data_IF_010136522188
#
_entry.id   IF_010136522188
#
_cell.length_a   1.000
_cell.length_b   1.000
_cell.length_c   1.000
_cell.angle_alpha   90.00
_cell.angle_beta   90.00
_cell.angle_gamma   90.00
#
_symmetry.space_group_name_H-M   'P 1'
#
loop_
_entity.id
_entity.type
_entity.pdbx_description
1 polymer ?
#
# COMPACT_ATOMS: atom_id res chain seq x y z
N UNK A 1 21.64 -13.38 23.25
CA UNK A 1 20.53 -14.57 24.05
C UNK A 1 20.34 -15.18 23.26
N UNK A 2 20.91 -16.37 22.96
CA UNK A 2 20.86 -16.90 21.64
C UNK A 2 22.17 -18.06 22.28
N UNK A 3 21.02 -19.18 22.76
CA UNK A 3 21.57 -20.89 22.80
C UNK A 3 20.13 -21.81 23.61
N UNK A 4 19.21 -21.71 23.27
CA UNK A 4 18.02 -22.75 23.74
C UNK A 4 16.99 -23.23 22.65
N UNK A 5 17.76 -23.45 21.28
CA UNK A 5 16.51 -24.38 19.80
C UNK A 5 18.01 -25.24 19.57
N UNK A 6 18.89 -25.86 20.19
CA UNK A 6 19.58 -26.95 19.40
C UNK A 6 19.84 -28.10 20.19
N UNK A 7 18.91 -28.93 20.72
CA UNK A 7 18.88 -30.09 20.68
C UNK A 7 17.81 -30.86 20.73
N UNK A 8 17.78 -32.09 20.01
CA UNK A 8 16.64 -33.32 20.04
C UNK A 8 15.16 -33.01 19.30
N UNK A 9 14.48 -33.31 18.15
CA UNK A 9 13.53 -33.98 18.05
C UNK A 9 14.13 -33.94 16.31
N UNK A 10 14.32 -35.77 16.49
CA UNK A 10 13.90 -36.05 14.91
C UNK A 10 13.22 -35.64 13.88
N UNK A 11 13.97 -35.59 12.51
CA UNK A 11 13.43 -34.43 11.35
C UNK A 11 12.27 -35.44 11.13
N UNK A 12 10.90 -35.05 11.56
CA UNK A 12 9.75 -34.70 10.74
C UNK A 12 9.35 -33.58 10.35
N UNK A 13 9.47 -33.35 9.11
CA UNK A 13 9.12 -31.57 8.47
C UNK A 13 8.03 -31.68 8.65
N UNK A 14 6.90 -31.11 9.89
CA UNK A 14 5.64 -30.73 10.19
C UNK A 14 5.45 -29.91 8.46
N UNK A 15 5.19 -30.08 7.44
CA UNK A 15 4.49 -29.19 6.53
C UNK A 15 3.54 -28.02 7.28
N UNK A 16 4.50 -26.93 7.84
CA UNK A 16 3.09 -26.32 8.41
C UNK A 16 2.14 -26.18 7.47
N UNK A 17 0.93 -26.46 8.86
CA UNK A 17 -0.53 -26.25 7.85
C UNK A 17 -1.12 -24.90 7.65
N UNK A 18 -0.42 -24.55 6.41
CA UNK A 18 -0.68 -22.86 6.06
C UNK A 18 -2.56 -22.86 6.43
N UNK A 19 -3.10 -23.93 5.65
CA UNK A 19 -4.64 -23.90 5.56
C UNK A 19 -5.30 -25.07 6.18
N UNK A 20 -6.03 -24.64 7.03
CA UNK A 20 -6.89 -26.11 7.88
C UNK A 20 -7.55 -26.70 6.92
N UNK A 21 -7.71 -27.89 6.68
CA UNK A 21 -8.17 -28.89 6.22
C UNK A 21 -9.76 -28.93 6.50
N UNK A 22 -10.33 -28.60 7.85
CA UNK A 22 -11.58 -27.87 7.76
C UNK A 22 -12.26 -26.90 7.30
N UNK A 23 -11.69 -26.30 6.25
CA UNK A 23 -11.63 -24.78 6.25
C UNK A 23 -13.28 -24.83 4.73
N UNK A 24 -14.13 -24.37 5.22
CA UNK A 24 -15.45 -24.56 4.12
C UNK A 24 -15.17 -23.81 2.94
N UNK A 25 -14.44 -22.60 3.25
CA UNK A 25 -14.32 -21.31 2.53
C UNK A 25 -12.90 -20.29 2.95
N UNK A 26 -12.19 -20.06 1.72
CA UNK A 26 -11.05 -19.41 1.68
C UNK A 26 -11.00 -18.18 0.82
N UNK A 27 -10.82 -17.08 1.15
CA UNK A 27 -11.22 -15.75 0.48
C UNK A 27 -9.71 -15.00 0.77
N UNK A 28 -9.50 -15.04 -1.01
CA UNK A 28 -7.92 -14.10 -0.99
C UNK A 28 -8.62 -12.97 -2.17
N UNK A 29 -8.06 -11.45 -1.96
CA UNK A 29 -8.76 -10.65 -2.23
C UNK A 29 -10.05 -10.61 -3.61
N UNK A 30 -11.10 -11.16 -2.88
CA UNK A 30 -12.26 -11.02 -3.95
C UNK A 30 -12.62 -12.24 -4.67
N UNK A 31 -11.40 -13.45 -4.34
CA UNK A 31 -11.79 -14.42 -5.28
C UNK A 31 -12.07 -15.88 -3.57
N UNK A 32 -13.23 -16.45 -3.83
CA UNK A 32 -13.29 -17.42 -3.02
C UNK A 32 -12.51 -18.85 -3.61
N UNK A 33 -12.32 -19.84 -2.36
CA UNK A 33 -11.79 -21.36 -2.88
C UNK A 33 -12.39 -22.17 -2.02
N UNK A 34 -12.33 -23.40 -1.85
CA UNK A 34 -12.55 -24.20 -1.14
C UNK A 34 -11.24 -24.96 -0.95
N UNK A 35 -10.93 -25.52 0.32
CA UNK A 35 -9.96 -26.36 0.56
C UNK A 35 -9.39 -27.44 -0.50
N UNK A 36 -9.66 -28.42 -0.93
CA UNK A 36 -9.70 -29.18 -2.00
C UNK A 36 -9.01 -28.22 -3.33
N UNK A 37 -8.96 -27.03 -3.39
CA UNK A 37 -8.33 -25.89 -4.42
C UNK A 37 -7.29 -25.49 -4.00
N UNK A 38 -6.06 -26.32 -3.24
CA UNK A 38 -5.16 -25.92 -2.26
C UNK A 38 -3.65 -25.47 -2.71
N UNK A 39 -3.66 -26.30 -4.54
CA UNK A 39 -2.49 -25.44 -5.12
C UNK A 39 -3.15 -24.12 -5.96
N UNK A 40 -4.16 -24.32 -6.10
CA UNK A 40 -4.57 -22.45 -6.50
C UNK A 40 -4.68 -21.78 -5.59
N UNK A 41 -4.73 -22.31 -4.40
CA UNK A 41 -4.78 -21.12 -3.18
C UNK A 41 -3.49 -20.24 -3.03
N UNK A 42 -2.44 -21.65 -2.74
CA UNK A 42 -0.81 -21.11 -2.94
C UNK A 42 -0.47 -20.54 -4.28
N UNK A 43 -0.74 -20.77 -5.44
CA UNK A 43 -0.70 -20.39 -6.68
C UNK A 43 -0.87 -18.69 -6.45
N UNK A 44 -2.04 -18.68 -5.84
CA UNK A 44 -2.65 -17.37 -5.98
C UNK A 44 -1.79 -16.40 -5.25
N UNK A 45 -1.98 -17.03 -3.59
CA UNK A 45 -0.63 -16.44 -2.26
C UNK A 45 0.97 -15.78 -3.09
N UNK A 46 1.76 -16.86 -3.52
CA UNK A 46 2.32 -16.96 -4.76
C UNK A 46 3.05 -15.75 -5.24
N UNK A 47 1.57 -15.79 -5.69
CA UNK A 47 1.80 -14.49 -7.34
C UNK A 47 1.39 -12.77 -6.47
N UNK A 48 1.01 -13.06 -5.57
CA UNK A 48 0.98 -11.78 -4.61
C UNK A 48 2.28 -11.10 -4.43
N UNK A 49 3.24 -10.40 -4.78
CA UNK A 49 4.79 -9.22 -4.98
C UNK A 49 4.52 -9.59 -3.25
N UNK A 50 5.34 -10.10 -2.62
CA UNK A 50 6.08 -9.91 -1.56
C UNK A 50 7.13 -9.41 -0.96
N UNK A 51 7.02 -7.58 -0.68
CA UNK A 51 8.07 -6.89 0.30
C UNK A 51 8.48 -7.17 1.27
N UNK A 52 9.46 -7.51 1.51
CA UNK A 52 10.23 -7.50 2.66
C UNK A 52 11.29 -6.48 3.14
N UNK A 53 11.61 -6.51 4.23
CA UNK A 53 13.18 -6.39 5.03
C UNK A 53 13.83 -6.53 3.74
N UNK A 54 15.05 -5.98 3.60
CA UNK A 54 16.00 -5.67 3.14
C UNK A 54 17.32 -5.23 3.21
N UNK A 55 18.45 -5.65 3.33
CA UNK A 55 19.41 -5.25 3.14
C UNK A 55 20.94 -5.12 2.26
N UNK A 56 21.76 -4.63 2.24
CA UNK A 56 22.92 -4.09 1.43
C UNK A 56 22.34 -3.01 0.03
N UNK A 57 21.46 -2.62 0.33
CA UNK A 57 20.65 -1.39 -0.51
C UNK A 57 21.92 -0.22 -0.51
N UNK A 58 21.86 0.73 -1.49
CA UNK A 58 22.28 2.08 -1.19
C UNK A 58 22.39 2.78 0.03
N UNK A 59 22.84 3.59 0.30
CA UNK A 59 22.39 4.48 1.85
C UNK A 59 21.20 5.20 1.65
N UNK A 60 20.51 5.19 2.93
CA UNK A 60 19.12 6.14 2.69
C UNK A 60 19.73 6.48 4.21
N UNK A 61 19.10 8.61 3.78
CA UNK A 61 19.05 9.49 4.55
C UNK A 61 20.90 10.21 5.08
N UNK A 62 20.93 10.88 5.77
CA UNK A 62 21.84 11.35 6.31
C UNK A 62 22.68 10.66 7.07
N UNK A 63 22.14 9.84 8.05
CA UNK A 63 22.35 8.83 8.51
C UNK A 63 23.12 7.28 8.12
N UNK A 64 22.92 7.04 6.83
CA UNK A 64 23.52 6.25 5.67
C UNK A 64 23.02 4.62 5.96
N UNK A 65 21.40 4.55 6.38
CA UNK A 65 20.96 3.20 6.55
C UNK A 65 21.08 2.46 5.39
N UNK A 66 21.61 1.09 5.33
CA UNK A 66 21.30 0.28 4.15
C UNK A 66 20.54 -1.08 4.41
N UNK A 67 19.87 -1.06 5.50
CA UNK A 67 18.82 -2.05 5.67
C UNK A 67 17.76 -1.19 6.24
N UNK A 68 16.41 -1.44 5.97
CA UNK A 68 15.32 -1.18 6.56
C UNK A 68 14.79 -2.06 8.47
N UNK A 69 15.58 -3.15 7.82
CA UNK A 69 15.19 -3.95 9.28
C UNK A 69 14.62 -3.46 10.51
N UNK A 70 13.59 -3.64 10.94
CA UNK A 70 13.10 -2.95 12.21
C UNK A 70 12.23 -1.35 12.62
N UNK A 71 12.19 -0.67 11.20
CA UNK A 71 11.64 0.55 11.07
C UNK A 71 10.38 0.33 9.51
N UNK A 72 10.98 -0.18 8.83
CA UNK A 72 10.37 -0.54 7.41
C UNK A 72 9.10 -1.73 7.11
N UNK A 73 8.69 -2.00 8.16
CA UNK A 73 7.78 -3.00 8.44
C UNK A 73 6.55 -2.36 7.28
N UNK A 74 5.50 -1.02 7.90
CA UNK A 74 4.80 -0.65 7.09
C UNK A 74 5.02 0.09 5.56
N UNK A 75 6.32 0.81 5.31
CA UNK A 75 6.66 0.82 3.58
C UNK A 75 6.49 -0.31 3.05
N UNK A 76 6.97 -1.69 3.84
CA UNK A 76 6.90 -2.84 2.94
C UNK A 76 5.39 -3.26 2.71
N UNK A 77 4.22 -2.70 3.56
CA UNK A 77 3.28 -3.45 3.65
C UNK A 77 2.52 -2.39 2.23
N UNK A 78 2.73 -0.98 2.60
CA UNK A 78 2.42 -0.54 1.26
C UNK A 78 2.76 -0.94 -0.38
N UNK A 79 4.14 -1.47 -0.02
CA UNK A 79 4.19 -1.49 -1.09
C UNK A 79 3.58 -2.81 -1.60
N UNK A 80 3.77 -3.59 -0.92
CA UNK A 80 2.58 -5.10 -1.38
C UNK A 80 1.29 -4.31 -1.81
N UNK A 81 0.80 -3.56 -1.20
CA UNK A 81 -0.48 -3.24 -1.43
C UNK A 81 -0.64 -2.09 -2.55
N UNK A 82 -0.07 -1.52 -2.88
CA UNK A 82 0.46 -0.61 -4.33
C UNK A 82 0.76 -1.79 -5.77
N UNK A 83 1.73 -2.64 -5.18
CA UNK A 83 1.93 -4.16 -6.29
C UNK A 83 0.99 -4.61 -6.73
N UNK A 84 -0.08 -4.80 -5.75
CA UNK A 84 -1.18 -5.72 -5.70
C UNK A 84 -1.75 -4.50 -6.81
N UNK A 85 -2.20 -3.72 -6.80
CA UNK A 85 -3.29 -2.38 -7.27
C UNK A 85 -2.52 -2.25 -8.75
N UNK A 86 -1.68 -2.44 -9.19
CA UNK A 86 -0.44 -2.39 -10.63
C UNK A 86 -0.75 -3.83 -11.23
N UNK A 87 -0.52 -4.66 -10.15
CA UNK A 87 -0.71 -6.07 -10.77
C UNK A 87 -2.07 -6.30 -11.29
N UNK A 88 -3.40 -5.73 -10.75
CA UNK A 88 -4.90 -5.96 -10.81
C UNK A 88 -5.16 -5.01 -11.91
N UNK A 89 -4.66 -3.63 -12.32
CA UNK A 89 -4.76 -3.16 -12.93
C UNK A 89 -4.10 -3.19 -14.39
N UNK A 90 -2.97 -3.77 -14.47
CA UNK A 90 -2.28 -3.90 -15.88
C UNK A 90 -2.19 -4.90 -16.34
N UNK A 91 -1.73 -6.14 -15.44
CA UNK A 91 -2.27 -7.69 -16.11
C UNK A 91 -3.53 -7.97 -16.10
N UNK A 92 -4.20 -8.48 -14.60
CA UNK A 92 -5.45 -8.37 -14.01
C UNK A 92 -5.49 -9.75 -12.65
N UNK A 93 -6.47 -9.88 -12.35
CA UNK A 93 -6.50 -9.94 -10.82
C UNK A 93 -6.19 -11.80 -10.88
N UNK A 94 -6.68 -12.43 -12.29
CA UNK A 94 -6.32 -14.11 -12.71
C UNK A 94 -5.08 -14.20 -13.12
N UNK A 95 -4.00 -13.32 -13.17
CA UNK A 95 -2.80 -13.24 -13.74
C UNK A 95 -1.94 -14.37 -12.07
N UNK A 96 -1.16 -15.12 -12.66
CA UNK A 96 -0.16 -16.20 -11.79
C UNK A 96 0.87 -16.45 -12.38
N UNK A 97 2.35 -16.01 -11.16
CA UNK A 97 3.28 -16.20 -11.59
C UNK A 97 4.14 -17.49 -11.43
N UNK A 98 5.02 -17.81 -12.05
CA UNK A 98 5.92 -18.64 -12.06
C UNK A 98 7.41 -18.35 -11.90
N UNK A 99 8.15 -19.55 -11.89
CA UNK A 99 10.02 -18.72 -11.66
C UNK A 99 10.43 -18.13 -13.08
N UNK A 100 9.55 -18.92 -14.48
CA UNK A 100 10.07 -18.89 -15.82
C UNK A 100 9.12 -17.18 -16.27
N UNK A 101 8.42 -16.61 -15.22
CA UNK A 101 7.58 -15.43 -15.66
C UNK A 101 8.46 -14.52 -16.18
N UNK A 102 8.42 -14.08 -17.56
CA UNK A 102 9.28 -12.74 -17.66
C UNK A 102 8.17 -11.57 -18.81
N UNK A 103 7.37 -12.02 -18.55
CA UNK A 103 6.28 -10.94 -18.87
C UNK A 103 6.88 -9.31 -18.39
N UNK A 104 6.68 -8.47 -20.02
CA UNK A 104 7.40 -7.26 -19.84
C UNK A 104 6.71 -6.14 -18.75
N UNK A 105 5.48 -6.45 -18.60
CA UNK A 105 4.14 -5.33 -17.96
C UNK A 105 4.62 -6.53 -16.49
N UNK A 106 4.67 -7.58 -16.35
CA UNK A 106 5.79 -7.83 -14.95
C UNK A 106 6.05 -7.24 -14.74
N UNK A 107 7.53 -7.42 -15.42
CA UNK A 107 9.16 -7.30 -14.77
C UNK A 107 9.14 -5.58 -15.04
N UNK A 108 8.31 -4.72 -15.47
CA UNK A 108 7.90 -3.19 -15.35
C UNK A 108 7.95 -3.00 -14.43
N UNK A 109 6.77 -3.37 -13.40
CA UNK A 109 6.15 -3.30 -12.25
C UNK A 109 6.94 -4.03 -11.21
N UNK A 110 8.01 -5.00 -11.27
CA UNK A 110 8.42 -5.40 -9.99
C UNK A 110 9.61 -4.58 -9.82
N UNK A 111 10.53 -4.54 -10.92
CA UNK A 111 11.53 -3.25 -10.64
C UNK A 111 11.08 -2.13 -10.47
N UNK A 112 10.26 -1.56 -10.15
CA UNK A 112 9.35 -0.43 -9.14
C UNK A 112 9.89 -0.31 -7.52
N UNK A 113 9.75 -1.79 -7.39
CA UNK A 113 9.99 -2.17 -6.10
C UNK A 113 10.84 -2.10 -5.50
N UNK A 114 12.39 -2.38 -6.39
CA UNK A 114 13.75 -2.64 -5.97
C UNK A 114 14.21 -1.69 -4.76
N UNK A 115 14.77 -2.03 -4.25
CA UNK A 115 16.03 -0.93 -3.29
C UNK A 115 16.93 -0.17 -3.64
N UNK A 116 16.61 0.06 -4.98
CA UNK A 116 17.19 1.32 -5.46
C UNK A 116 16.59 2.78 -5.65
N UNK A 117 17.84 3.64 -5.50
CA UNK A 117 17.45 4.77 -5.78
C UNK A 117 16.99 5.67 -7.18
N UNK A 118 16.67 4.42 -7.70
CA UNK A 118 16.23 4.88 -9.01
C UNK A 118 14.36 4.49 -8.97
N UNK A 119 13.96 3.27 -8.36
CA UNK A 119 12.75 2.41 -8.08
C UNK A 119 11.66 3.35 -7.54
N UNK A 120 10.56 3.68 -8.58
CA UNK A 120 9.87 4.88 -8.11
C UNK A 120 9.13 4.36 -6.59
N UNK A 121 8.99 3.09 -6.52
CA UNK A 121 8.35 2.84 -5.36
C UNK A 121 8.82 1.99 -4.47
N UNK A 122 10.17 2.15 -4.63
CA UNK A 122 11.62 1.73 -3.71
C UNK A 122 11.51 2.32 -2.43
N UNK A 123 12.27 1.79 -1.05
CA UNK A 123 12.32 2.08 -0.09
C UNK A 123 12.81 4.03 0.24
N UNK A 124 13.65 4.05 -0.91
CA UNK A 124 14.43 5.05 -1.22
C UNK A 124 13.40 6.44 -0.92
N UNK A 125 12.17 6.28 -1.89
CA UNK A 125 11.33 7.13 -2.54
C UNK A 125 10.30 7.47 -1.09
N UNK A 126 9.82 6.33 -1.01
CA UNK A 126 9.09 5.90 0.43
C UNK A 126 9.91 7.17 1.48
N UNK A 127 10.85 6.66 2.26
CA UNK A 127 11.59 7.12 2.96
C UNK A 127 11.51 8.45 2.74
N UNK A 128 12.19 9.07 1.51
CA UNK A 128 12.44 10.77 1.23
C UNK A 128 10.75 11.39 1.57
N UNK A 129 9.67 10.33 0.78
CA UNK A 129 8.42 11.38 0.76
C UNK A 129 7.45 10.87 2.07
N UNK A 130 8.15 10.59 2.82
CA UNK A 130 7.46 10.71 4.53
C UNK A 130 8.29 11.68 5.17
N UNK A 131 9.76 11.90 4.84
CA UNK A 131 10.36 13.51 5.17
C UNK A 131 9.71 13.95 4.68
N UNK A 132 9.46 14.68 3.55
CA UNK A 132 8.28 15.58 3.32
C UNK A 132 7.43 16.03 4.36
N UNK A 133 6.68 14.92 4.49
CA UNK A 133 5.22 14.70 4.91
C UNK A 133 5.88 14.60 7.02
N UNK A 134 7.08 15.33 7.35
CA UNK A 134 7.25 15.39 8.57
C UNK A 134 7.97 13.78 9.60
N UNK A 135 8.07 13.25 8.86
CA UNK A 135 8.45 11.53 9.31
C UNK A 135 10.07 11.63 9.32
N UNK A 136 10.57 11.13 10.30
CA UNK A 136 11.97 10.57 10.74
C UNK A 136 12.27 9.06 9.35
N UNK A 137 13.19 8.73 8.72
CA UNK A 137 13.46 7.90 7.44
C UNK A 137 13.34 6.74 8.75
N UNK A 138 14.16 6.65 9.97
CA UNK A 138 13.37 5.10 10.72
C UNK A 138 12.28 5.29 11.63
N UNK A 139 11.77 6.28 11.90
CA UNK A 139 10.26 6.37 12.29
C UNK A 139 9.17 5.34 11.71
N UNK A 140 8.49 4.56 12.36
CA UNK A 140 7.40 3.94 12.08
C UNK A 140 6.49 4.42 11.44
N UNK A 141 5.82 4.10 10.08
CA UNK A 141 4.80 4.61 9.55
C UNK A 141 3.31 4.08 10.08
N UNK A 142 2.05 4.90 10.42
CA UNK A 142 0.80 4.26 10.05
C UNK A 142 0.02 3.94 9.03
N UNK A 143 -0.73 3.65 8.99
CA UNK A 143 -1.70 2.75 7.59
C UNK A 143 -1.73 4.16 7.17
N UNK A 144 -2.27 5.14 7.80
CA UNK A 144 -2.57 6.89 6.82
C UNK A 144 -1.38 7.63 6.63
N UNK A 145 -0.55 7.24 7.05
CA UNK A 145 0.83 7.92 6.45
C UNK A 145 1.11 7.41 5.44
N UNK A 146 1.61 6.07 5.14
CA UNK A 146 1.83 4.80 3.71
C UNK A 146 1.08 5.49 2.91
N UNK A 147 -0.56 5.17 3.24
CA UNK A 147 -1.37 5.56 2.26
C UNK A 147 -1.31 7.31 1.42
N UNK A 148 -0.98 8.27 2.62
CA UNK A 148 -0.70 9.43 1.94
C UNK A 148 0.96 9.56 0.94
N UNK A 149 1.82 8.82 1.83
CA UNK A 149 2.83 8.64 0.54
C UNK A 149 2.70 8.17 -0.26
N UNK A 150 1.85 6.99 -0.74
CA UNK A 150 1.51 6.37 -1.51
C UNK A 150 0.68 7.29 -3.04
N UNK A 151 -0.47 7.64 -2.90
CA UNK A 151 -1.07 9.28 -3.45
C UNK A 151 -0.01 10.22 -3.54
N UNK A 152 0.97 10.53 -3.04
CA UNK A 152 2.18 11.38 -3.84
C UNK A 152 3.26 10.39 -4.45
N UNK A 153 3.30 9.48 -3.92
CA UNK A 153 4.39 9.16 -5.38
C UNK A 153 3.63 8.86 -6.59
N UNK A 154 2.61 8.16 -6.69
CA UNK A 154 1.80 7.19 -7.55
C UNK A 154 2.05 8.94 -9.06
N UNK A 155 2.09 10.06 -8.36
CA UNK A 155 1.95 11.12 -9.52
C UNK A 155 3.49 11.28 -10.20
N UNK A 156 4.20 10.31 -9.95
CA UNK A 156 5.51 11.06 -10.41
C UNK A 156 5.83 9.28 -11.51
N UNK A 157 4.75 8.25 -11.57
CA UNK A 157 4.90 7.06 -12.45
C UNK A 157 3.34 7.36 -13.64
N UNK A 158 4.22 8.13 -14.24
CA UNK A 158 2.95 8.04 -16.01
C UNK A 158 2.72 6.39 -16.20
N UNK A 159 3.26 5.53 -16.24
CA UNK A 159 2.77 4.64 -16.89
C UNK A 159 2.00 3.64 -16.24
N UNK A 160 2.01 4.38 -14.76
CA UNK A 160 0.88 3.16 -13.94
C UNK A 160 -0.27 4.20 -14.11
N UNK A 161 -0.67 5.47 -14.57
CA UNK A 161 -1.46 6.19 -14.71
C UNK A 161 -2.94 5.95 -13.38
N UNK A 162 -2.44 5.56 -12.34
CA UNK A 162 -2.94 5.67 -11.43
C UNK A 162 -3.62 6.61 -10.36
N UNK A 163 -4.78 6.77 -10.27
CA UNK A 163 -5.23 7.65 -9.12
C UNK A 163 -5.38 6.92 -7.55
N UNK A 164 -4.96 7.63 -7.04
CA UNK A 164 -5.63 7.42 -5.17
C UNK A 164 -5.99 8.55 -4.64
N UNK A 165 -7.42 8.06 -3.85
CA UNK A 165 -8.38 8.36 -3.42
C UNK A 165 -7.73 7.88 -1.56
N UNK A 166 -7.34 8.82 -0.72
CA UNK A 166 -7.49 8.51 0.74
C UNK A 166 -8.42 8.62 1.65
N UNK A 167 -9.14 8.12 1.82
CA UNK A 167 -10.85 8.68 2.37
C UNK A 167 -9.76 9.10 3.72
N UNK A 168 -10.75 9.95 4.58
CA UNK A 168 -10.70 10.61 5.89
C UNK A 168 -11.72 10.60 6.32
N UNK A 169 -10.89 10.66 8.02
CA UNK A 169 -12.40 10.66 9.48
C UNK A 169 -13.31 9.89 8.97
N UNK A 170 -13.22 8.70 8.44
CA UNK A 170 -13.81 7.08 8.51
C UNK A 170 -14.93 7.71 7.54
N UNK A 171 -14.63 8.56 6.73
CA UNK A 171 -16.13 9.28 5.45
C UNK A 171 -15.65 8.98 4.53
N UNK A 172 -16.17 8.10 3.31
CA UNK A 172 -15.55 7.99 1.54
C UNK A 172 -16.90 9.27 1.25
N UNK A 173 -16.43 10.38 0.95
CA UNK A 173 -17.06 11.35 0.53
C UNK A 173 -17.34 10.68 -1.46
N UNK A 174 -18.46 11.03 -1.88
CA UNK A 174 -18.33 10.59 -3.18
C UNK A 174 -18.22 11.73 -4.41
N UNK A 175 -18.59 13.13 -3.85
CA UNK A 175 -18.03 14.55 -4.62
C UNK A 175 -16.68 14.58 -4.76
N UNK A 176 -16.06 14.32 -4.32
CA UNK A 176 -14.34 13.72 -4.35
C UNK A 176 -13.72 12.84 -5.27
N UNK A 177 -14.74 12.02 -5.86
CA UNK A 177 -14.68 11.13 -6.89
C UNK A 177 -15.98 11.47 -7.54
N UNK A 178 -15.47 12.59 -8.83
CA UNK A 178 -16.97 12.58 -9.76
C UNK A 178 -16.78 11.68 -11.17
N UNK A 179 -15.54 11.17 -11.20
CA UNK A 179 -15.22 10.26 -12.98
C UNK A 179 -14.35 9.36 -12.19
N UNK A 180 -14.24 8.00 -12.91
CA UNK A 180 -13.61 7.37 -12.79
C UNK A 180 -13.37 6.85 -14.36
N UNK A 181 -11.81 7.87 -14.74
CA UNK A 181 -11.75 7.91 -15.83
C UNK A 181 -10.19 7.09 -16.16
N UNK A 182 -9.61 6.56 -15.18
CA UNK A 182 -8.50 5.81 -15.20
C UNK A 182 -8.29 4.41 -13.82
N UNK A 183 -7.52 3.94 -13.95
CA UNK A 183 -7.56 2.88 -12.36
C UNK A 183 -7.06 3.72 -11.32
N UNK A 184 -8.50 3.44 -10.27
CA UNK A 184 -8.90 4.40 -9.01
C UNK A 184 -8.33 2.88 -8.19
N UNK A 185 -6.92 3.60 -7.05
CA UNK A 185 -7.15 3.06 -5.55
C UNK A 185 -7.43 4.04 -4.84
N UNK A 186 -8.64 3.22 -4.01
CA UNK A 186 -9.39 3.75 -2.62
C UNK A 186 -8.15 3.19 -1.85
N UNK A 187 -7.85 4.31 -0.41
CA UNK A 187 -7.35 3.47 0.91
C UNK A 187 -8.14 4.02 1.78
N UNK A 188 -8.36 3.04 2.91
CA UNK A 188 -9.68 3.60 3.92
C UNK A 188 -8.70 3.58 4.84
N UNK A 189 -8.17 4.32 5.75
CA UNK A 189 -7.28 4.23 7.07
C UNK A 189 -8.39 4.11 8.20
N UNK A 190 -8.54 3.45 9.21
CA UNK A 190 -9.40 3.18 9.94
C UNK A 190 -8.56 2.39 11.77
N UNK A 191 -9.97 3.40 12.36
CA UNK A 191 -9.63 2.82 13.73
C UNK A 191 -10.44 1.93 14.78
N UNK A 192 -10.45 0.86 14.50
CA UNK A 192 -11.42 -0.25 14.71
C UNK A 192 -11.82 -0.62 16.24
N UNK A 193 -10.86 0.46 17.52
CA UNK A 193 -11.26 -0.20 18.51
C UNK A 193 -10.18 1.16 19.15
N UNK A 194 -9.88 0.18 20.83
CA UNK A 194 -8.68 0.92 21.45
C UNK A 194 -7.35 0.26 21.70
N UNK A 195 -7.78 -0.75 21.42
CA UNK A 195 -6.35 -1.64 21.90
C UNK A 195 -6.62 -2.67 20.99
N UNK A 196 -7.75 -3.42 21.00
CA UNK A 196 -8.14 -4.61 20.15
C UNK A 196 -9.38 -4.45 19.36
N UNK A 197 -9.45 -4.94 17.82
CA UNK A 197 -10.69 -4.62 17.21
C UNK A 197 -12.00 -5.53 17.85
N UNK A 198 -12.94 -4.00 17.99
CA UNK A 198 -14.10 -4.66 18.60
C UNK A 198 -14.71 -5.58 17.70
N UNK A 199 -15.08 -6.73 17.72
CA UNK A 199 -15.90 -8.35 17.34
C UNK A 199 -16.85 -7.91 16.49
N UNK A 200 -17.75 -6.67 16.82
CA UNK A 200 -18.35 -6.21 15.98
C UNK A 200 -18.41 -5.56 14.40
N UNK A 201 -16.79 -5.41 14.10
CA UNK A 201 -16.91 -5.12 12.99
C UNK A 201 -16.09 -6.29 12.21
N UNK A 202 -16.03 -7.65 12.84
CA UNK A 202 -15.20 -8.94 12.41
C UNK A 202 -15.83 -9.04 10.65
N UNK A 203 -17.14 -9.07 10.74
CA UNK A 203 -17.99 -9.43 9.79
C UNK A 203 -17.93 -8.48 8.19
N UNK A 204 -17.70 -7.39 8.55
CA UNK A 204 -17.63 -6.22 7.25
C UNK A 204 -16.53 -6.27 7.15
N UNK A 205 -15.16 -6.69 7.76
CA UNK A 205 -14.11 -6.81 7.58
C UNK A 205 -13.97 -8.26 7.09
N UNK A 206 -14.36 -9.04 6.82
CA UNK A 206 -14.58 -10.03 5.94
C UNK A 206 -15.10 -9.97 4.83
N UNK A 207 -16.00 -9.16 4.68
CA UNK A 207 -16.77 -8.12 3.67
C UNK A 207 -15.78 -8.05 2.91
N UNK A 208 -15.19 -6.79 3.06
CA UNK A 208 -14.03 -6.35 2.58
C UNK A 208 -12.92 -7.06 1.77
N UNK A 209 -12.62 -8.40 1.72
CA UNK A 209 -12.24 -9.08 1.41
C UNK A 209 -12.98 -9.98 0.07
N UNK A 210 -14.36 -10.00 0.71
CA UNK A 210 -14.79 -10.54 -1.13
C UNK A 210 -15.43 -9.64 -1.70
N UNK A 211 -15.13 -8.35 -1.68
CA UNK A 211 -15.68 -7.89 -3.08
C UNK A 211 -14.69 -7.70 -4.15
N UNK A 212 -14.90 -7.93 -5.33
CA UNK A 212 -14.62 -7.61 -6.27
C UNK A 212 -13.45 -6.48 -6.30
N UNK A 213 -12.65 -6.55 -6.82
CA UNK A 213 -11.39 -5.29 -6.74
C UNK A 213 -10.74 -5.21 -4.97
N UNK A 214 -11.01 -5.91 -3.98
CA UNK A 214 -10.61 -5.98 -2.98
C UNK A 214 -9.00 -5.89 -3.15
N UNK A 215 -8.10 -4.88 -2.70
CA UNK A 215 -6.24 -4.78 -2.48
C UNK A 215 -5.87 -5.42 -0.60
N UNK A 216 -6.91 -5.88 0.00
CA UNK A 216 -6.62 -6.61 1.10
C UNK A 216 -6.34 -5.57 1.68
N UNK A 217 -6.00 -5.26 3.16
CA UNK A 217 -5.44 -4.36 3.87
C UNK A 217 -4.26 -4.48 4.28
N UNK A 218 -3.82 -3.26 5.09
CA UNK A 218 -2.63 -3.48 5.69
C UNK A 218 -2.67 -2.46 7.57
N UNK A 219 -2.19 -3.21 8.47
CA UNK A 219 -2.22 -2.71 9.39
C UNK A 219 -1.05 -3.58 10.55
N UNK A 220 -1.28 -2.85 11.66
CA UNK A 220 -0.89 -3.79 12.65
C UNK A 220 0.20 -2.27 13.70
N UNK A 221 0.99 -3.18 15.01
CA UNK A 221 1.16 -2.47 16.00
C UNK A 221 2.56 -1.59 15.20
N UNK A 222 3.29 -0.40 15.44
CA UNK A 222 4.72 -0.58 15.58
C UNK A 222 5.49 -1.46 15.68
N UNK A 223 6.26 -1.74 13.93
CA UNK A 223 7.30 -2.94 13.90
C UNK A 223 6.61 -4.27 13.56
N UNK A 224 5.22 -4.59 13.99
CA UNK A 224 4.61 -5.91 13.69
C UNK A 224 3.73 -5.53 12.13
N UNK A 225 4.01 -4.56 11.58
CA UNK A 225 3.18 -4.28 10.24
C UNK A 225 2.79 -5.93 9.26
N UNK A 226 1.79 -6.14 8.86
CA UNK A 226 1.30 -6.84 8.33
C UNK A 226 0.22 -6.37 6.88
N UNK A 227 0.14 -7.40 5.81
CA UNK A 227 -0.48 -7.70 4.49
C UNK A 227 -1.55 -8.52 4.71
N UNK A 228 -2.42 -8.00 4.78
CA UNK A 228 -3.91 -9.08 5.32
C UNK A 228 -3.73 -8.75 3.31
N UNK A 229 -4.17 -10.52 2.85
CA UNK A 229 -4.86 -10.85 2.24
C UNK A 229 -5.93 -11.27 1.82
N UNK A 230 -6.77 -11.63 2.90
CA UNK A 230 -7.68 -12.60 2.89
C UNK A 230 -8.13 -13.29 4.29
N UNK A 231 -8.97 -14.25 4.50
CA UNK A 231 -9.61 -14.90 5.39
C UNK A 231 -9.41 -16.30 4.96
N UNK A 232 -9.75 -16.97 6.61
CA UNK A 232 -9.91 -18.62 6.65
C UNK A 232 -10.53 -18.74 8.12
N UNK A 233 -11.98 -19.02 7.95
CA UNK A 233 -12.94 -18.69 9.68
C UNK A 233 -12.66 -18.01 9.68
N UNK A 234 -12.17 -17.50 11.06
CA UNK A 234 -12.22 -16.13 12.04
C UNK A 234 -10.51 -15.79 11.99
N UNK A 235 -9.69 -16.50 11.21
CA UNK A 235 -8.19 -16.36 11.05
C UNK A 235 -8.37 -15.14 9.62
N UNK A 236 -7.67 -14.04 9.47
CA UNK A 236 -6.98 -13.28 8.18
C UNK A 236 -5.28 -14.14 7.88
N UNK A 237 -5.41 -14.17 6.26
CA UNK A 237 -4.53 -14.36 5.46
C UNK A 237 -3.61 -13.64 5.58
N UNK A 238 -2.06 -13.21 5.65
CA UNK A 238 -1.58 -12.64 5.54
C UNK A 238 0.03 -12.69 5.17
N UNK A 239 0.70 -11.71 4.18
CA UNK A 239 1.77 -11.64 4.29
C UNK A 239 2.67 -10.91 5.11
N UNK A 240 4.12 -11.21 5.39
CA UNK A 240 4.62 -10.88 6.84
C UNK A 240 5.99 -9.93 6.18
N UNK A 241 6.42 -9.29 6.02
CA UNK A 241 7.34 -8.30 6.09
C UNK A 241 8.82 -8.34 6.89
N UNK A 242 8.99 -9.25 7.89
CA UNK A 242 9.49 -9.08 9.04
C UNK A 242 10.70 -9.93 8.27
N UNK A 243 11.67 -10.48 7.44
CA UNK A 243 12.26 -11.52 7.01
C UNK A 243 13.33 -10.62 6.46
N UNK A 244 14.35 -10.68 7.03
CA UNK A 244 15.61 -9.56 6.45
C UNK A 244 16.67 -10.57 4.70
N UNK A 245 16.04 -9.72 3.80
CA UNK A 245 16.64 -10.43 2.35
C UNK A 245 17.87 -10.00 1.87
N UNK A 246 17.96 -10.03 1.05
CA UNK A 246 19.24 -9.20 0.16
C UNK A 246 18.38 -7.98 -0.79
N UNK A 247 19.60 -6.78 -0.87
CA UNK A 247 18.89 -6.23 -1.86
C UNK A 247 19.77 -6.70 -3.62
N UNK A 248 18.89 -6.13 -4.32
CA UNK A 248 19.80 -6.67 -5.94
C UNK A 248 18.58 -6.11 -6.75
N UNK A 249 18.74 -6.61 -8.55
CA UNK A 249 18.15 -6.26 -9.41
C UNK A 249 17.56 -7.19 -10.14
N UNK A 250 16.02 -7.53 -10.73
CA UNK A 250 15.87 -8.33 -11.25
C UNK A 250 16.02 -8.29 -12.73
N UNK A 251 16.10 -6.66 -13.53
CA UNK A 251 15.98 -6.54 -14.72
C UNK A 251 15.14 -7.56 -15.29
N UNK A 252 15.60 -7.75 -16.75
CA UNK A 252 14.94 -8.86 -17.16
C UNK A 252 15.01 -10.27 -17.17
N UNK A 253 15.61 -10.54 -15.97
CA UNK A 253 15.55 -12.46 -15.78
C UNK A 253 16.66 -13.21 -16.92
N UNK A 254 17.78 -12.77 -16.99
CA UNK A 254 18.50 -13.23 -18.37
C UNK A 254 19.49 -13.67 -17.45
N UNK A 255 19.79 -13.42 -16.36
CA UNK A 255 20.76 -14.21 -15.36
C UNK A 255 20.48 -15.04 -14.13
N UNK A 256 20.93 -15.93 -14.01
CA UNK A 256 20.27 -16.82 -12.54
C UNK A 256 20.37 -16.03 -11.42
N UNK A 257 21.26 -14.95 -11.01
CA UNK A 257 20.70 -13.85 -10.11
C UNK A 257 20.03 -13.21 -10.00
N UNK A 258 19.22 -13.13 -11.51
CA UNK A 258 17.99 -11.90 -11.40
C UNK A 258 16.80 -12.85 -11.42
N UNK A 259 16.97 -14.46 -11.49
CA UNK A 259 16.16 -15.10 -11.67
C UNK A 259 15.69 -15.32 -9.80
N UNK A 260 16.56 -15.90 -9.28
CA UNK A 260 16.62 -15.60 -8.00
C UNK A 260 16.27 -14.50 -7.11
N UNK A 261 16.54 -13.42 -7.63
CA UNK A 261 16.69 -11.91 -7.04
C UNK A 261 15.15 -12.08 -7.17
N UNK A 262 13.78 -12.05 -8.00
CA UNK A 262 12.76 -12.18 -8.32
C UNK A 262 12.03 -13.25 -7.43
N UNK A 263 12.74 -14.43 -7.24
CA UNK A 263 11.99 -15.04 -6.59
C UNK A 263 12.07 -14.97 -4.60
N UNK A 264 12.25 -14.15 -4.56
CA UNK A 264 12.97 -13.36 -3.09
C UNK A 264 11.44 -12.64 -3.29
N UNK A 265 10.11 -12.06 -3.94
CA UNK A 265 9.38 -11.50 -3.67
C UNK A 265 7.91 -11.89 -4.26
N UNK A 266 8.56 -13.57 -3.98
CA UNK A 266 7.46 -14.58 -3.83
C UNK A 266 7.48 -15.68 -2.84
N UNK A 267 6.14 -15.52 -1.85
CA UNK A 267 6.29 -16.72 -1.16
C UNK A 267 4.77 -17.07 -1.10
N UNK A 268 5.27 -18.87 -1.51
CA UNK A 268 4.15 -19.67 -1.52
C UNK A 268 2.89 -19.77 -0.19
N UNK A 269 3.27 -19.33 1.25
CA UNK A 269 2.81 -19.58 1.94
C UNK A 269 1.79 -18.45 2.61
N UNK A 270 0.80 -17.85 3.04
CA UNK A 270 0.48 -17.05 4.18
C UNK A 270 0.19 -17.19 5.23
N UNK A 271 0.57 -16.38 6.07
CA UNK A 271 0.74 -16.76 7.54
C UNK A 271 -1.14 -16.75 8.03
N UNK A 272 -1.21 -16.59 9.08
CA UNK A 272 -2.77 -16.94 9.84
C UNK A 272 -2.86 -16.08 10.97
N UNK A 273 -3.73 -15.19 10.99
CA UNK A 273 -3.97 -14.20 12.87
C UNK A 273 -5.17 -14.49 13.30
N UNK A 274 -5.42 -14.78 13.98
CA UNK A 274 -6.74 -14.25 14.69
C UNK A 274 -7.35 -13.24 14.31
N UNK A 275 -8.59 -12.70 13.94
CA UNK A 275 -9.18 -11.24 13.69
C UNK A 275 -9.17 -10.50 15.17
N UNK A 276 -9.19 -10.99 16.41
CA UNK A 276 -9.22 -10.64 17.86
C UNK A 276 -7.44 -9.85 18.16
N UNK A 277 -7.08 -10.83 17.29
CA UNK A 277 -5.56 -10.48 17.78
C UNK A 277 -4.82 -9.95 16.49
N UNK A 278 -5.82 -9.39 15.75
CA UNK A 278 -4.96 -7.99 15.18
C UNK A 278 -4.93 -6.49 15.43
N UNK A 279 -4.61 -5.52 15.02
CA UNK A 279 -3.99 -4.48 15.51
C UNK A 279 -5.35 -3.35 15.30
N UNK A 280 -6.19 -2.73 15.98
CA UNK A 280 -7.78 -2.37 15.10
C UNK A 280 -6.85 -0.69 14.14
N UNK A 281 -5.51 -0.38 14.54
CA UNK A 281 -5.06 0.43 13.40
C UNK A 281 -4.82 -0.35 11.99
N UNK A 282 -6.08 0.10 11.22
CA UNK A 282 -5.86 -0.73 9.33
C UNK A 282 -5.93 0.37 8.69
N UNK A 283 -5.79 0.42 7.69
CA UNK A 283 -6.38 0.54 6.14
C UNK A 283 -6.57 -0.23 5.05
N UNK A 284 -7.76 -0.50 4.36
CA UNK A 284 -8.71 -1.53 4.05
C UNK A 284 -8.27 -0.59 2.54
N UNK A 285 -8.00 -0.91 1.26
CA UNK A 285 -8.17 -0.76 0.12
C UNK A 285 -8.50 -1.60 -0.95
N UNK A 286 -9.41 -0.81 -2.17
CA UNK A 286 -10.20 -1.22 -3.63
C UNK A 286 -9.40 -0.43 -4.57
N UNK A 287 -9.84 -1.67 -5.44
CA UNK A 287 -9.58 -0.91 -7.05
C UNK A 287 -10.33 -1.17 -8.02
N UNK A 288 -10.53 0.44 -8.59
CA UNK A 288 -11.85 0.37 -9.49
C UNK A 288 -11.40 0.85 -10.60
N UNK A 289 -11.35 0.02 -11.69
CA UNK A 289 -11.05 0.33 -13.45
C UNK A 289 -11.79 1.12 -14.07
N UNK A 290 -12.89 1.27 -13.72
CA UNK A 290 -14.10 1.69 -14.33
C UNK A 290 -15.20 2.47 -13.54
N UNK A 291 -15.77 3.50 -14.24
CA UNK A 291 -16.45 4.18 -13.28
C UNK A 291 -17.97 2.64 -12.79
N UNK A 292 -17.88 2.10 -13.43
CA UNK A 292 -19.02 0.84 -13.04
C UNK A 292 -18.47 -0.17 -12.03
N UNK A 293 -17.18 -0.42 -11.86
CA UNK A 293 -16.40 -1.13 -10.98
C UNK A 293 -16.83 0.00 -9.40
N UNK A 294 -16.30 1.06 -9.76
CA UNK A 294 -17.22 2.31 -8.54
C UNK A 294 -18.07 1.99 -7.92
N UNK A 295 -18.96 2.45 -9.15
CA UNK A 295 -20.73 2.06 -8.64
C UNK A 295 -20.70 1.18 -7.93
N UNK A 296 -20.06 -0.32 -8.49
CA UNK A 296 -20.78 -1.83 -7.85
C UNK A 296 -19.79 -2.21 -6.29
N UNK A 297 -18.56 -1.33 -6.48
CA UNK A 297 -17.85 -1.49 -4.95
C UNK A 297 -18.58 -0.22 -4.00
N UNK A 298 -19.35 1.18 -4.45
CA UNK A 298 -19.95 1.70 -3.60
C UNK A 298 -21.95 0.76 -3.35
N UNK A 299 -22.28 0.53 -4.23
CA UNK A 299 -23.72 -0.58 -3.75
C UNK A 299 -23.47 -1.63 -3.01
N UNK A 300 -22.23 -2.23 -3.43
CA UNK A 300 -21.61 -3.12 -2.35
C UNK A 300 -21.20 -2.63 -0.85
N UNK A 301 -21.27 -2.03 -0.90
CA UNK A 301 -20.25 -1.35 0.77
C UNK A 301 -21.81 -0.89 1.11
N UNK A 302 -22.73 -0.17 0.31
CA UNK A 302 -24.05 0.57 1.12
C UNK A 302 -25.16 -0.79 1.53
N UNK A 303 -24.54 -1.87 1.29
CA UNK A 303 -25.84 -3.27 1.43
C UNK A 303 -25.36 -3.72 3.08
N UNK A 304 -25.56 -3.66 3.80
CA UNK A 304 -25.13 -4.70 5.04
C UNK A 304 -25.66 -5.77 4.04
N UNK A 305 -25.00 -7.10 4.72
CA UNK A 305 -25.13 -8.58 4.18
C UNK A 305 -26.71 -8.90 5.39
N UNK A 306 -26.67 -8.32 6.57
CA UNK A 306 -27.63 -8.42 7.41
C UNK A 306 -27.84 -7.43 8.46
N UNK A 307 -29.32 -7.08 8.91
CA UNK A 307 -29.49 -5.62 9.98
C UNK A 307 -28.68 -5.71 11.01
N UNK A 308 -27.97 -6.39 11.76
CA UNK A 308 -27.12 -5.99 12.49
C UNK A 308 -25.57 -6.18 12.10
N UNK A 309 -25.21 -5.71 11.51
CA UNK A 309 -23.95 -5.49 10.86
C UNK A 309 -23.75 -4.24 10.85
N UNK A 310 -22.80 -3.63 11.50
CA UNK A 310 -22.30 -2.02 12.35
C UNK A 310 -21.29 -1.60 10.84
N UNK A 311 -21.52 -0.54 9.98
CA UNK A 311 -20.00 -0.36 8.91
C UNK A 311 -19.21 0.04 9.65
N UNK A 312 -18.16 -0.05 8.91
CA UNK A 312 -16.75 0.59 8.87
C UNK A 312 -15.99 1.70 8.98
N UNK A 313 -17.12 2.69 8.19
CA UNK A 313 -16.73 3.74 7.82
C UNK A 313 -18.13 4.38 6.94
N UNK A 314 -18.57 5.87 7.29
CA UNK A 314 -19.42 6.18 6.49
C UNK A 314 -19.38 6.55 4.90
N UNK A 315 -20.25 6.27 3.73
CA UNK A 315 -20.61 6.67 2.70
C UNK A 315 -21.26 7.67 2.40
N UNK A 316 -20.84 9.09 2.06
CA UNK A 316 -21.49 10.33 2.10
C UNK A 316 -21.92 11.18 0.63
N UNK A 317 -22.21 12.05 0.25
CA UNK A 317 -22.69 12.15 -1.56
C UNK A 317 -21.74 13.40 -1.04
N UNK A 318 -22.18 14.40 -0.33
CA UNK A 318 -20.86 15.48 0.00
C UNK A 318 -20.48 15.54 1.36
N UNK A 319 -18.77 15.70 1.24
CA UNK A 319 -18.47 16.24 2.38
C UNK A 319 -18.54 16.94 3.48
N UNK A 320 -18.78 16.69 4.73
CA UNK A 320 -18.96 17.74 5.48
C UNK A 320 -18.10 19.34 5.63
N UNK A 321 -18.96 19.69 5.16
CA UNK A 321 -17.71 21.34 5.42
C UNK A 321 -17.64 21.70 6.56
N UNK A 322 -16.26 22.08 6.87
CA UNK A 322 -15.51 22.17 8.40
C UNK A 322 -16.40 23.26 9.17
N UNK A 323 -16.51 23.23 10.08
CA UNK A 323 -17.19 24.38 10.90
C UNK A 323 -16.43 25.67 11.22
N UNK A 324 -16.69 26.69 10.26
CA UNK A 324 -15.83 28.13 10.14
C UNK A 324 -16.15 28.84 11.33
N UNK A 325 -15.62 29.12 12.55
CA UNK A 325 -15.99 30.17 13.26
C UNK A 325 -15.75 31.58 12.85
N UNK A 326 -16.60 32.52 12.93
CA UNK A 326 -16.70 33.76 12.62
C UNK A 326 -15.74 34.67 12.49
N UNK A 327 -14.78 34.33 13.52
CA UNK A 327 -13.50 35.07 13.72
C UNK A 327 -12.39 34.71 13.24
N UNK A 328 -12.54 33.34 12.84
CA UNK A 328 -11.17 32.72 12.26
C UNK A 328 -10.97 33.28 10.66
N UNK A 329 -9.55 33.71 10.28
CA UNK A 329 -9.01 34.37 8.92
C UNK A 329 -9.15 33.19 8.02
N UNK A 330 -9.54 32.78 6.72
CA UNK A 330 -8.95 31.96 5.74
C UNK A 330 -7.90 30.99 5.80
N UNK A 331 -6.76 31.60 6.44
CA UNK A 331 -5.69 30.96 6.49
C UNK A 331 -5.47 29.92 7.51
N UNK A 332 -6.39 30.66 8.77
CA UNK A 332 -6.20 29.65 10.21
C UNK A 332 -7.11 28.75 9.33
N UNK A 333 -8.19 28.32 8.49
CA UNK A 333 -9.20 26.99 8.35
C UNK A 333 -7.72 26.12 7.10
N UNK A 334 -7.14 26.76 6.32
CA UNK A 334 -6.01 25.76 5.32
C UNK A 334 -5.02 25.08 6.45
N UNK A 335 -4.74 26.05 7.63
CA UNK A 335 -3.38 25.39 8.98
C UNK A 335 -4.60 24.70 9.35
N UNK A 336 -5.14 24.08 9.72
CA UNK A 336 -6.03 22.91 10.61
C UNK A 336 -6.42 22.15 9.82
N UNK A 337 -6.79 22.06 8.59
CA UNK A 337 -6.72 20.80 7.97
C UNK A 337 -5.53 20.32 7.56
N UNK A 338 -4.17 21.00 6.92
CA UNK A 338 -3.43 20.57 6.67
C UNK A 338 -2.67 19.99 7.86
N UNK A 339 -2.74 20.53 9.82
CA UNK A 339 -2.34 20.09 10.49
C UNK A 339 -2.99 18.60 10.39
N UNK A 340 -4.33 18.01 10.22
CA UNK A 340 -5.09 17.05 10.69
C UNK A 340 -4.63 15.89 9.64
N UNK A 341 -4.49 16.36 8.44
CA UNK A 341 -3.63 15.85 7.24
C UNK A 341 -2.73 15.49 6.97
N UNK A 342 -1.74 15.79 7.50
CA UNK A 342 -0.18 15.83 7.55
C UNK A 342 0.13 16.84 6.14
N UNK A 343 1.04 17.44 5.77
CA UNK A 343 1.07 18.82 5.52
C UNK A 343 1.39 18.42 3.82
N UNK A 344 1.03 19.38 3.17
CA UNK A 344 1.53 19.07 1.41
C UNK A 344 0.82 18.86 0.37
N UNK A 345 -0.59 19.55 -0.01
CA UNK A 345 -1.08 19.58 -0.95
C UNK A 345 -1.38 21.29 -1.95
N UNK A 346 -0.25 22.47 -1.26
CA UNK A 346 -0.85 23.39 -1.41
C UNK A 346 0.46 24.13 -2.28
N UNK A 347 1.75 23.58 -2.18
CA UNK A 347 3.21 24.48 -2.83
C UNK A 347 3.38 24.19 -4.44
N UNK A 348 2.34 23.00 -4.95
CA UNK A 348 3.04 22.62 -6.46
C UNK A 348 2.54 23.92 -7.08
N UNK A 349 1.64 25.11 -6.74
CA UNK A 349 0.89 25.33 -8.16
C UNK A 349 1.15 26.75 -8.29
N UNK A 350 2.53 27.13 -7.26
CA UNK A 350 2.84 27.98 -7.72
C UNK A 350 4.55 28.57 -8.62
N UNK A 351 4.90 27.25 -8.33
CA UNK A 351 6.51 27.43 -9.16
C UNK A 351 5.94 26.96 -10.95
N UNK A 352 5.09 26.60 -11.36
CA UNK A 352 4.61 27.00 -12.82
C UNK A 352 4.20 28.34 -13.66
N UNK A 353 4.63 29.68 -12.69
CA UNK A 353 4.19 30.76 -12.87
C UNK A 353 5.56 31.99 -12.64
N UNK A 354 6.54 31.62 -12.35
CA UNK A 354 7.41 32.37 -12.11
C UNK A 354 8.38 32.30 -13.19
N UNK A 355 8.18 31.65 -14.40
CA UNK A 355 9.25 31.86 -15.32
C UNK A 355 9.11 32.45 -16.87
N UNK A 356 7.87 33.37 -16.65
CA UNK A 356 7.33 33.73 -17.60
C UNK A 356 7.14 35.55 -17.07
N UNK A 357 7.63 36.11 -17.00
CA UNK A 357 7.48 38.00 -16.82
C UNK A 357 8.91 38.39 -16.77
N UNK A 358 9.82 38.66 -17.84
CA UNK A 358 10.87 39.33 -17.68
C UNK A 358 11.85 39.64 -19.04
N UNK A 359 11.25 40.35 -19.93
CA UNK A 359 11.92 40.66 -21.46
C UNK A 359 11.96 42.26 -20.89
N UNK A 360 12.93 42.74 -20.38
CA UNK A 360 12.87 44.09 -19.95
C UNK A 360 14.21 44.40 -20.92
N UNK A 361 13.80 44.76 -22.16
CA UNK A 361 15.32 45.76 -22.87
C UNK A 361 15.67 47.03 -22.13
N UNK A 362 17.28 46.68 -22.02
CA UNK A 362 17.70 47.78 -21.96
C UNK A 362 19.03 47.83 -22.73
N UNK A 363 19.34 48.84 -23.51
CA UNK A 363 19.92 49.26 -24.57
C UNK A 363 21.45 49.29 -24.04
N UNK A 364 22.72 48.95 -25.02
CA UNK A 364 23.77 48.52 -24.73
C UNK A 364 24.62 49.96 -25.12
N UNK A 365 24.96 51.11 -24.27
CA UNK A 365 25.37 52.05 -24.12
C UNK A 365 27.28 51.59 -24.26
N UNK A 366 27.54 51.80 -25.04
CA UNK A 366 29.04 52.48 -25.85
C UNK A 366 30.36 52.30 -24.84
N UNK A 367 31.48 51.31 -24.67
CA UNK A 367 32.74 51.48 -25.11
C UNK A 367 33.80 51.84 -26.12
N UNK A 368 34.52 53.06 -26.11
CA UNK A 368 34.60 52.93 -27.33
C UNK A 368 36.34 52.94 -27.36
N UNK A 369 37.03 52.30 -28.53
CA UNK A 369 38.40 51.77 -28.87
C UNK A 369 38.83 53.34 -29.34
N UNK A 370 40.00 53.24 -28.74
CA UNK A 370 41.64 54.73 -29.26
C UNK A 370 42.33 53.85 -28.60
N UNK A 371 43.45 54.19 -29.90
CA UNK A 371 44.90 53.65 -30.28
C UNK A 371 45.54 53.70 -29.24
#
# INVERSE_FOLDING_TARGET
MDLLLADNIGYDVWEVEDIPSTAESIVILGKTYKYKDLDEIRDDVQSRLWCTYRKGFPPLGSVQYTSDKGFGCMMRCGQMLLAEALIQSHIGRDWRWTSDTKDPTYLQIVNKFEDTKTAVYGIHHIAIMGQESGKKISEWYSPNVIAQVIRKLVRFDEFSNLHVHVALDHQLALDDIIEVTSPLLIIIPLRLGLTDINPIYIPELKRCFEIPGSLGIIGGRPNQALYFIGYVGNEALYLDPHTCQRSGSINNKESQTELEMDETFHQKHAGRINFSSMDPSIAVAFLCKTQKEFNDLISNLKKPKDSTETPLFEIVEERAQPWVSTSMSSRDLEHDLSVICGDQSQEFEKLDKETEDGVDDEDDDGFEIID
#
